data_IF_900294063830
#
_entry.id   IF_900294063830
#
_cell.length_a   1.000
_cell.length_b   1.000
_cell.length_c   1.000
_cell.angle_alpha   90.00
_cell.angle_beta   90.00
_cell.angle_gamma   90.00
#
_symmetry.space_group_name_H-M   'P 1'
#
loop_
_entity.id
_entity.type
_entity.pdbx_description
1 polymer ?
#
# COMPACT_ATOMS: atom_id res chain seq x y z
N UNK A 1 8.20 -3.74 -6.08
CA UNK A 1 8.13 -2.39 -6.83
C UNK A 1 9.92 -1.96 -7.30
N UNK A 2 10.32 -1.59 -8.07
CA UNK A 2 12.14 -1.12 -8.69
C UNK A 2 12.02 -0.70 -9.35
N UNK A 3 11.34 -0.66 -10.48
CA UNK A 3 11.54 -0.45 -11.79
C UNK A 3 11.52 1.09 -12.24
N UNK A 4 10.64 1.73 -11.56
CA UNK A 4 10.71 3.34 -11.54
C UNK A 4 10.19 4.02 -13.02
N UNK A 5 9.08 3.06 -13.51
CA UNK A 5 8.43 3.29 -14.55
C UNK A 5 6.81 4.02 -14.06
N UNK A 6 6.72 5.12 -14.45
CA UNK A 6 5.33 5.64 -14.64
C UNK A 6 4.83 7.15 -15.64
N UNK A 7 3.50 7.36 -15.55
CA UNK A 7 3.60 8.77 -16.87
C UNK A 7 2.65 9.35 -15.90
N UNK A 8 2.69 10.97 -16.68
CA UNK A 8 1.62 11.70 -15.94
C UNK A 8 0.59 12.41 -17.43
N UNK A 9 -0.94 12.62 -17.41
CA UNK A 9 -1.50 13.00 -18.13
C UNK A 9 -2.19 14.14 -17.79
N UNK A 10 -2.01 15.31 -18.55
CA UNK A 10 -2.71 16.38 -18.15
C UNK A 10 -2.90 16.93 -19.23
N UNK A 11 -3.11 18.66 -18.86
CA UNK A 11 -3.49 19.83 -20.24
C UNK A 11 -1.63 20.11 -20.66
N UNK A 12 -1.93 20.25 -21.83
CA UNK A 12 -0.82 20.96 -22.68
C UNK A 12 0.45 21.56 -22.54
N UNK A 13 -0.21 23.11 -21.62
CA UNK A 13 0.41 23.83 -20.77
C UNK A 13 0.79 23.25 -19.61
N UNK A 14 0.49 22.03 -18.71
CA UNK A 14 0.87 21.51 -17.75
C UNK A 14 1.89 20.50 -18.11
N UNK A 15 1.80 19.82 -19.49
CA UNK A 15 3.15 18.54 -19.33
C UNK A 15 4.32 19.15 -20.11
N UNK A 16 3.86 20.17 -20.77
CA UNK A 16 5.46 21.43 -21.41
C UNK A 16 6.05 21.88 -20.14
N UNK A 17 5.65 22.04 -19.21
CA UNK A 17 6.47 22.41 -18.05
C UNK A 17 7.07 21.31 -17.23
N UNK A 18 6.39 20.54 -17.26
CA UNK A 18 6.74 18.87 -16.63
C UNK A 18 8.27 18.42 -17.49
N UNK A 19 7.57 18.78 -18.70
CA UNK A 19 8.70 18.07 -19.57
C UNK A 19 10.52 19.08 -19.29
N UNK A 20 9.86 20.84 -19.32
CA UNK A 20 11.01 21.42 -19.52
C UNK A 20 11.75 20.94 -17.62
N UNK A 21 11.46 21.06 -16.39
CA UNK A 21 11.74 20.81 -15.46
C UNK A 21 12.56 18.82 -15.83
N UNK A 22 11.85 18.34 -16.30
CA UNK A 22 12.60 16.69 -16.35
C UNK A 22 13.81 16.74 -16.96
N UNK A 23 13.57 17.74 -18.14
CA UNK A 23 15.14 17.70 -19.04
C UNK A 23 16.27 17.89 -18.11
N UNK A 24 15.86 18.81 -16.85
CA UNK A 24 17.27 18.92 -16.16
C UNK A 24 17.38 17.68 -14.55
N UNK A 25 16.29 17.23 -14.59
CA UNK A 25 16.89 16.13 -13.83
C UNK A 25 16.98 14.56 -14.09
N UNK A 26 16.86 14.46 -15.72
CA UNK A 26 17.05 13.27 -16.19
C UNK A 26 17.31 13.16 -17.80
N UNK A 27 18.52 12.40 -18.47
CA UNK A 27 18.16 12.13 -19.53
C UNK A 27 16.97 11.08 -20.44
N UNK A 28 16.01 11.27 -19.67
CA UNK A 28 15.28 9.97 -20.01
C UNK A 28 15.07 8.80 -19.29
N UNK A 29 14.03 7.76 -19.46
CA UNK A 29 14.28 6.63 -18.87
C UNK A 29 14.72 5.67 -19.47
N UNK A 30 15.35 5.25 -18.68
CA UNK A 30 16.11 3.77 -19.33
C UNK A 30 15.16 3.12 -20.66
N UNK A 31 15.88 2.98 -21.74
CA UNK A 31 14.90 2.30 -23.20
C UNK A 31 13.75 0.69 -22.98
N UNK A 32 15.17 0.16 -22.15
CA UNK A 32 14.53 -1.22 -21.98
C UNK A 32 13.45 -1.39 -21.37
N UNK A 33 13.65 -0.40 -19.97
CA UNK A 33 12.03 -0.19 -19.43
C UNK A 33 10.93 0.25 -19.77
N UNK A 34 11.12 1.11 -20.49
CA UNK A 34 10.27 1.59 -22.03
C UNK A 34 9.66 0.51 -22.53
N UNK A 35 10.61 -0.01 -23.02
CA UNK A 35 9.82 -1.30 -23.67
C UNK A 35 9.47 -2.28 -23.37
N UNK A 36 10.02 -2.54 -21.98
CA UNK A 36 8.89 -3.53 -21.67
C UNK A 36 7.79 -2.88 -20.90
N UNK A 37 7.96 -1.77 -20.59
CA UNK A 37 6.38 -1.02 -20.20
C UNK A 37 5.34 -0.95 -21.51
N UNK A 38 5.79 -0.98 -22.36
CA UNK A 38 4.56 -1.29 -23.68
C UNK A 38 4.12 -2.45 -23.71
N UNK A 39 5.04 -3.40 -23.68
CA UNK A 39 4.34 -4.89 -23.36
C UNK A 39 3.74 -5.27 -22.13
N UNK A 40 3.77 -4.29 -20.86
CA UNK A 40 3.18 -4.52 -19.96
C UNK A 40 1.23 -4.15 -20.40
N UNK A 41 1.66 -2.92 -20.61
CA UNK A 41 0.29 -2.20 -20.63
C UNK A 41 -0.44 -2.53 -21.94
N UNK A 42 0.05 -3.31 -23.36
CA UNK A 42 -0.60 -3.90 -23.93
C UNK A 42 -1.54 -5.31 -23.29
N UNK A 43 -0.95 -5.66 -22.97
CA UNK A 43 -1.38 -7.16 -21.13
C UNK A 43 -2.06 -6.98 -20.71
N UNK A 44 -2.46 -5.54 -20.17
CA UNK A 44 -2.60 -4.94 -18.55
C UNK A 44 -3.44 -5.76 -17.99
N UNK A 45 -4.78 -6.06 -18.76
CA UNK A 45 -5.93 -6.45 -18.22
C UNK A 45 -5.50 -8.00 -17.49
N UNK A 46 -5.01 -8.76 -18.47
CA UNK A 46 -4.62 -10.06 -18.13
C UNK A 46 -3.58 -9.97 -16.40
N UNK A 47 -3.02 -9.07 -16.32
CA UNK A 47 -2.11 -8.69 -15.12
C UNK A 47 -3.35 -8.09 -13.93
N UNK A 48 -3.65 -7.33 -14.13
CA UNK A 48 -4.80 -6.26 -13.40
C UNK A 48 -5.85 -6.86 -12.66
N UNK A 49 -6.43 -8.17 -13.41
CA UNK A 49 -7.54 -8.90 -13.33
C UNK A 49 -7.02 -9.67 -12.19
N UNK A 50 -6.05 -10.77 -12.41
CA UNK A 50 -5.34 -11.78 -11.62
C UNK A 50 -4.91 -10.86 -9.84
N UNK A 51 -3.86 -9.76 -10.44
CA UNK A 51 -3.56 -8.78 -9.18
C UNK A 51 -4.87 -8.47 -8.36
N UNK A 52 -6.20 -8.07 -8.85
CA UNK A 52 -7.18 -7.39 -7.95
C UNK A 52 -7.49 -8.60 -7.54
N UNK A 53 -7.95 -10.17 -8.37
CA UNK A 53 -8.53 -11.31 -7.42
C UNK A 53 -7.43 -11.38 -5.85
N UNK A 54 -5.93 -11.72 -6.34
CA UNK A 54 -4.94 -11.95 -5.30
C UNK A 54 -5.33 -10.55 -3.96
N UNK A 55 -5.80 -9.53 -4.33
CA UNK A 55 -5.79 -8.93 -3.13
C UNK A 55 -7.04 -8.47 -2.53
N UNK A 56 -8.07 -8.74 -3.21
CA UNK A 56 -9.11 -8.96 -3.20
C UNK A 56 -9.63 -10.01 -2.06
N UNK A 57 -9.07 -11.51 -2.06
CA UNK A 57 -8.81 -12.49 -1.10
C UNK A 57 -8.06 -11.86 -0.37
N UNK A 58 -7.24 -11.56 -0.21
CA UNK A 58 -6.15 -10.95 1.05
C UNK A 58 -6.84 -10.22 1.67
N UNK A 59 -7.55 -9.11 1.57
CA UNK A 59 -8.12 -8.36 1.67
C UNK A 59 -9.57 -8.43 2.91
N UNK A 60 -10.11 -9.57 1.99
CA UNK A 60 -11.82 -9.86 2.66
C UNK A 60 -10.95 -11.08 3.61
N UNK A 61 -10.35 -11.39 3.62
CA UNK A 61 -9.62 -12.62 4.52
C UNK A 61 -9.02 -11.74 6.09
N UNK A 62 -8.25 -10.59 5.79
CA UNK A 62 -7.94 -9.80 6.86
C UNK A 62 -8.79 -9.03 7.52
N UNK A 63 -9.74 -8.50 6.70
CA UNK A 63 -10.61 -7.46 7.25
C UNK A 63 -11.67 -8.17 8.32
N UNK A 64 -12.40 -9.57 7.55
CA UNK A 64 -12.56 -10.92 8.24
C UNK A 64 -12.26 -11.17 9.80
N UNK A 65 -10.87 -11.04 9.59
CA UNK A 65 -9.80 -11.48 11.13
C UNK A 65 -9.94 -10.08 11.75
N UNK A 66 -9.42 -9.22 11.86
CA UNK A 66 -9.38 -7.84 12.15
C UNK A 66 -10.94 -7.61 12.76
N UNK A 67 -12.18 -7.83 12.13
CA UNK A 67 -13.30 -7.59 12.81
C UNK A 67 -13.55 -8.72 14.01
N UNK A 68 -13.40 -10.25 13.86
CA UNK A 68 -13.10 -10.80 14.83
C UNK A 68 -12.60 -10.84 16.05
N UNK A 69 -11.12 -10.17 16.27
CA UNK A 69 -10.39 -9.46 16.92
C UNK A 69 -10.71 -8.22 18.05
N UNK A 70 -11.95 -7.97 17.73
CA UNK A 70 -12.26 -6.33 17.34
C UNK A 70 -11.77 -5.38 17.22
N UNK A 71 -10.95 -5.35 16.46
CA UNK A 71 -10.43 -4.01 15.65
C UNK A 71 -11.73 -3.76 14.13
N UNK A 72 -11.38 -2.63 14.00
CA UNK A 72 -12.25 -1.64 12.57
C UNK A 72 -11.08 -1.20 12.14
N UNK A 73 -11.51 -2.07 10.74
CA UNK A 73 -10.34 -1.76 9.77
C UNK A 73 -11.41 -0.95 8.29
N UNK A 74 -10.43 -0.35 7.70
CA UNK A 74 -11.05 -0.07 6.38
C UNK A 74 -10.03 0.43 5.32
N UNK A 75 -10.62 -0.63 3.74
CA UNK A 75 -10.03 -0.73 2.90
C UNK A 75 -10.90 -1.09 1.68
N UNK A 76 -11.19 0.43 0.85
CA UNK A 76 -12.13 0.59 -0.11
C UNK A 76 -11.42 0.09 -1.28
N UNK A 77 -10.20 0.62 -1.33
CA UNK A 77 -9.20 0.35 -2.43
C UNK A 77 -7.67 0.05 -1.89
N UNK A 78 -6.74 0.07 -2.54
CA UNK A 78 -5.40 -0.02 -2.41
C UNK A 78 -4.96 -1.81 -1.80
N UNK A 79 -4.06 -2.08 -1.61
CA UNK A 79 -3.50 -3.02 -0.77
C UNK A 79 -3.07 -2.54 1.14
N UNK A 80 -3.78 -1.78 1.06
CA UNK A 80 -3.28 -1.20 2.51
C UNK A 80 -4.96 -1.49 3.11
N UNK A 81 -4.79 -1.93 4.49
CA UNK A 81 -6.16 -1.87 5.53
C UNK A 81 -5.77 -0.57 6.54
N UNK A 82 -6.89 0.75 6.36
CA UNK A 82 -6.61 1.65 7.82
C UNK A 82 -7.01 0.87 8.72
N UNK A 83 -6.66 0.78 9.96
CA UNK A 83 -7.30 0.89 11.00
C UNK A 83 -7.27 1.49 12.16
N UNK A 84 -8.03 1.73 12.99
CA UNK A 84 -8.22 1.81 14.46
C UNK A 84 -7.75 1.53 15.71
N UNK A 85 -6.72 1.96 16.24
CA UNK A 85 -6.20 1.97 17.54
C UNK A 85 -7.17 1.27 18.54
N UNK A 86 -6.99 0.12 19.24
CA UNK A 86 -7.91 -0.30 20.10
C UNK A 86 -7.68 0.98 21.53
N UNK A 87 -8.69 0.62 22.07
CA UNK A 87 -9.33 1.86 23.37
C UNK A 87 -7.92 2.09 23.98
N UNK A 88 -7.30 1.25 24.72
CA UNK A 88 -6.57 1.18 25.57
C UNK A 88 -5.11 1.77 24.58
N UNK A 89 -5.00 2.26 23.56
CA UNK A 89 -3.89 3.18 22.78
C UNK A 89 -4.17 4.37 22.76
N UNK A 90 -3.21 4.92 22.73
CA UNK A 90 -3.23 6.81 22.59
C UNK A 90 -2.40 7.08 21.67
N UNK A 91 -1.50 6.27 21.14
CA UNK A 91 0.20 6.41 19.97
C UNK A 91 -0.18 5.58 19.52
N UNK A 92 -0.31 5.92 18.09
CA UNK A 92 0.06 4.84 16.59
C UNK A 92 1.37 4.08 16.73
N UNK A 93 2.58 5.21 17.74
CA UNK A 93 3.43 4.68 17.51
C UNK A 93 3.83 3.91 18.15
N UNK A 94 3.54 4.15 19.58
CA UNK A 94 3.40 3.06 20.63
C UNK A 94 2.45 1.67 20.63
N UNK A 95 1.41 1.72 19.84
CA UNK A 95 1.19 0.10 19.41
C UNK A 95 1.90 -0.30 18.62
N UNK A 96 2.42 0.56 17.44
CA UNK A 96 3.06 -0.29 16.63
C UNK A 96 4.31 -0.89 17.03
N UNK A 97 5.26 -0.38 18.30
CA UNK A 97 6.22 -0.92 18.67
C UNK A 97 5.68 -2.11 19.83
N UNK A 98 4.45 -2.06 20.02
CA UNK A 98 3.94 -3.04 21.21
C UNK A 98 4.15 -4.18 20.34
N UNK A 99 3.35 -3.96 19.12
CA UNK A 99 3.01 -5.30 17.92
C UNK A 99 4.42 -6.03 17.92
N UNK A 100 5.47 -5.17 17.42
CA UNK A 100 6.77 -5.44 16.89
C UNK A 100 7.51 -6.38 17.74
N UNK A 101 7.13 -5.85 19.27
CA UNK A 101 8.14 -6.08 20.27
C UNK A 101 7.49 -7.67 20.83
N UNK A 102 6.30 -7.37 21.42
CA UNK A 102 5.23 -8.83 21.75
C UNK A 102 4.87 -9.43 20.64
N UNK A 103 4.40 -9.11 19.42
CA UNK A 103 3.97 -10.27 18.43
C UNK A 103 4.36 -10.16 17.39
N UNK A 104 5.61 -9.68 17.25
CA UNK A 104 6.97 -9.99 16.15
C UNK A 104 6.05 -9.31 14.33
N UNK A 105 5.18 -8.64 14.91
CA UNK A 105 4.46 -7.74 13.65
C UNK A 105 4.98 -6.28 13.23
N UNK A 106 5.74 -6.02 12.14
CA UNK A 106 6.02 -4.93 11.55
C UNK A 106 4.95 -4.26 10.95
N UNK A 107 4.11 -3.06 11.24
CA UNK A 107 3.10 -2.26 10.67
C UNK A 107 3.45 -1.16 11.26
N UNK A 108 2.72 0.36 10.03
CA UNK A 108 3.29 1.28 9.69
C UNK A 108 2.46 2.52 10.89
N UNK A 109 2.77 2.92 11.11
CA UNK A 109 2.01 3.98 12.76
C UNK A 109 1.13 5.27 11.51
N UNK A 110 0.02 5.33 12.07
CA UNK A 110 -0.77 6.51 11.41
C UNK A 110 -0.21 7.92 11.72
N UNK A 111 0.70 8.19 12.52
CA UNK A 111 1.13 9.65 12.59
C UNK A 111 2.26 9.65 11.70
N UNK A 112 2.80 9.07 11.09
CA UNK A 112 3.70 8.69 9.58
C UNK A 112 3.05 9.65 8.62
N UNK A 113 1.71 9.35 8.56
CA UNK A 113 0.78 10.22 7.57
C UNK A 113 0.70 11.55 7.90
N UNK A 114 1.07 11.80 8.91
CA UNK A 114 0.49 13.37 9.58
C UNK A 114 -0.37 13.16 10.87
N UNK A 115 -0.33 14.33 11.26
CA UNK A 115 -1.26 14.42 12.43
C UNK A 115 -2.79 14.24 12.76
N UNK A 116 -3.51 14.20 11.65
CA UNK A 116 -4.59 13.36 10.95
C UNK A 116 -4.46 11.89 11.24
N UNK A 117 -3.79 11.22 11.38
CA UNK A 117 -3.20 9.62 11.07
C UNK A 117 -3.06 9.13 12.55
N UNK A 118 -2.93 9.77 13.55
CA UNK A 118 -2.60 9.68 14.89
C UNK A 118 -4.74 8.89 15.63
N UNK A 119 -3.87 8.25 16.19
CA UNK A 119 -5.12 7.33 16.20
C UNK A 119 -5.68 6.01 15.43
N UNK A 120 -4.54 6.16 14.71
CA UNK A 120 -4.85 4.94 13.11
C UNK A 120 -3.58 4.35 12.76
N UNK A 121 -3.49 3.08 12.82
CA UNK A 121 -2.43 2.28 11.60
C UNK A 121 -2.77 1.72 10.21
N UNK A 122 -1.28 1.50 9.74
CA UNK A 122 -1.88 0.47 8.42
C UNK A 122 -0.89 -0.36 8.53
N UNK A 123 -1.89 -1.57 8.03
CA UNK A 123 -1.33 -3.07 7.82
C UNK A 123 -1.01 -2.82 5.82
N UNK A 124 0.11 -3.46 5.65
CA UNK A 124 0.23 -3.66 3.97
C UNK A 124 -0.43 -4.87 3.52
N UNK A 125 -0.93 -5.58 2.72
CA UNK A 125 -1.37 -6.95 2.07
C UNK A 125 -0.55 -7.71 1.31
N UNK A 126 0.99 -7.07 1.54
CA UNK A 126 1.98 -7.31 0.55
C UNK A 126 2.50 -8.67 0.72
N UNK A 127 1.93 -9.83 1.57
CA UNK A 127 2.89 -11.05 2.15
C UNK A 127 1.66 -12.08 1.53
N UNK A 128 1.79 -13.48 1.74
CA UNK A 128 0.63 -14.26 1.27
C UNK A 128 -0.13 -14.18 2.61
N UNK A 129 -1.28 -14.91 1.84
CA UNK A 129 -2.43 -15.00 2.60
C UNK A 129 -2.28 -16.20 4.14
N UNK A 130 -1.21 -16.76 3.88
CA UNK A 130 -1.04 -17.72 5.22
C UNK A 130 -0.56 -16.99 6.28
N UNK A 131 0.43 -16.10 5.97
CA UNK A 131 1.43 -14.97 6.36
C UNK A 131 0.44 -13.87 7.38
N UNK A 132 -0.67 -13.69 6.31
CA UNK A 132 -1.82 -12.66 7.25
C UNK A 132 -2.91 -13.47 8.06
N UNK A 133 -2.67 -14.71 7.99
CA UNK A 133 -4.37 -15.40 9.06
C UNK A 133 -3.29 -15.33 10.29
N UNK A 134 -1.84 -15.85 9.87
CA UNK A 134 -0.98 -16.21 11.54
C UNK A 134 -0.61 -15.03 11.75
N UNK A 135 -0.78 -13.63 11.29
CA UNK A 135 -0.11 -12.48 11.34
C UNK A 135 -2.34 -12.04 12.61
N UNK A 136 -2.96 -11.92 12.23
CA UNK A 136 -4.30 -12.22 12.44
C UNK A 136 -4.39 -12.68 13.62
N UNK A 137 -3.91 -14.47 14.17
CA UNK A 137 -3.90 -15.55 15.05
C UNK A 137 -3.27 -14.44 16.16
N UNK A 138 -2.18 -13.77 16.05
CA UNK A 138 -1.40 -13.05 17.02
C UNK A 138 -1.94 -11.68 17.69
N UNK A 139 -2.52 -10.80 17.13
CA UNK A 139 -3.44 -9.85 16.91
C UNK A 139 -4.27 -9.97 18.59
#
# INVERSE_FOLDING_TARGET
TGFRIGWAVSNEEIIKLLLKVKTNIDSGIFGAIQEASIIALEKEEQYTENLRKIFKERRDIFLEGLRKKGFVGYSESTFYVWTKLPKNFKSSLEFCKYLLEKNKILITPGIGFGKYGEGFIRFALTVDKELLKEAISLL
#
